data_IF_681841464687
#
_entry.id   IF_681841464687
#
_cell.length_a   1.000
_cell.length_b   1.000
_cell.length_c   1.000
_cell.angle_alpha   90.00
_cell.angle_beta   90.00
_cell.angle_gamma   90.00
#
_symmetry.space_group_name_H-M   'P 1'
#
loop_
_entity.id
_entity.type
_entity.pdbx_description
1 polymer ?
#
# COMPACT_ATOMS: atom_id res chain seq x y z
N UNK A 1 30.39 5.30 13.41
CA UNK A 1 29.57 6.19 12.55
C UNK A 1 30.55 6.91 11.32
N UNK A 2 30.10 6.30 9.80
CA UNK A 2 30.54 6.77 8.38
C UNK A 2 29.09 7.55 8.55
N UNK A 3 29.23 8.64 8.30
CA UNK A 3 28.11 9.38 7.48
C UNK A 3 28.03 9.53 6.27
N UNK A 4 27.08 8.90 5.90
CA UNK A 4 26.73 9.13 4.29
C UNK A 4 26.51 10.14 4.04
N UNK A 5 26.89 11.59 3.43
CA UNK A 5 26.47 12.41 3.20
C UNK A 5 25.83 12.06 1.63
N UNK A 6 24.28 12.53 1.36
CA UNK A 6 23.66 11.84 0.15
C UNK A 6 23.96 12.68 -1.18
N UNK A 7 24.82 12.21 -2.10
CA UNK A 7 25.19 13.28 -2.76
C UNK A 7 23.96 13.66 -4.00
N UNK A 8 24.37 14.90 -3.58
CA UNK A 8 22.99 16.19 -3.49
C UNK A 8 22.76 16.53 -5.04
N UNK A 9 23.38 16.02 -6.42
CA UNK A 9 23.42 16.61 -7.82
C UNK A 9 23.41 15.37 -8.43
N UNK A 10 22.05 15.44 -9.53
CA UNK A 10 22.16 14.72 -10.82
C UNK A 10 22.93 15.46 -11.68
N UNK A 11 23.84 14.60 -12.20
CA UNK A 11 23.97 15.34 -13.77
C UNK A 11 24.60 17.18 -13.93
N UNK A 12 24.96 17.19 -12.77
CA UNK A 12 25.95 18.82 -12.37
C UNK A 12 24.52 19.51 -11.76
N UNK A 13 23.09 18.99 -11.75
CA UNK A 13 22.22 20.07 -11.52
C UNK A 13 21.79 19.55 -10.27
N UNK A 14 20.99 20.56 -8.61
CA UNK A 14 20.94 20.30 -7.77
C UNK A 14 19.39 19.01 -7.96
N UNK A 15 19.73 18.08 -6.82
CA UNK A 15 18.32 17.39 -6.61
C UNK A 15 17.11 17.74 -6.42
N UNK A 16 16.14 17.87 -7.42
CA UNK A 16 14.89 18.57 -6.78
C UNK A 16 14.06 17.48 -6.11
N UNK A 17 14.47 17.78 -4.71
CA UNK A 17 14.10 17.32 -3.86
C UNK A 17 12.62 17.85 -3.00
N UNK A 18 12.68 19.12 -3.62
CA UNK A 18 11.39 20.05 -3.39
C UNK A 18 10.50 20.45 -4.21
N UNK A 19 9.14 20.28 -4.42
CA UNK A 19 8.39 21.03 -4.70
C UNK A 19 8.51 22.47 -5.54
N UNK A 20 8.34 22.81 -6.85
CA UNK A 20 8.50 23.86 -7.63
C UNK A 20 7.23 24.86 -6.82
N UNK A 21 6.92 26.38 -6.15
CA UNK A 21 5.86 27.05 -5.63
C UNK A 21 4.77 27.39 -7.05
N UNK A 22 5.32 27.45 -8.23
CA UNK A 22 4.55 27.76 -8.90
C UNK A 22 3.80 26.61 -9.56
N UNK A 23 3.99 25.24 -9.71
CA UNK A 23 3.28 23.95 -9.99
C UNK A 23 2.05 24.21 -9.12
N UNK A 24 0.63 23.87 -9.69
CA UNK A 24 -0.21 23.69 -8.71
C UNK A 24 -1.29 22.58 -9.73
N UNK A 25 -1.96 22.16 -8.95
CA UNK A 25 -2.89 21.11 -9.26
C UNK A 25 -4.07 21.63 -10.21
N UNK A 26 -4.53 20.55 -11.43
CA UNK A 26 -5.34 21.47 -11.90
C UNK A 26 -6.94 21.58 -11.15
N UNK A 27 -7.40 22.47 -11.72
CA UNK A 27 -9.05 23.23 -11.62
C UNK A 27 -9.64 22.49 -11.07
N UNK A 28 -10.04 20.66 -11.49
CA UNK A 28 -10.78 19.77 -11.32
C UNK A 28 -10.12 18.88 -9.93
N UNK A 29 -9.19 18.74 -9.84
CA UNK A 29 -8.20 18.25 -8.69
C UNK A 29 -8.92 18.29 -7.37
N UNK A 30 -9.56 17.81 -6.78
CA UNK A 30 -9.89 17.59 -5.32
C UNK A 30 -9.44 16.61 -4.58
N UNK A 31 -8.82 17.18 -3.31
CA UNK A 31 -8.02 16.18 -2.59
C UNK A 31 -8.89 16.10 -1.17
N UNK A 32 -9.96 15.51 -1.74
CA UNK A 32 -11.47 14.93 -0.52
C UNK A 32 -11.18 13.76 0.08
N UNK A 33 -10.82 13.58 1.12
CA UNK A 33 -10.57 12.67 1.60
C UNK A 33 -11.68 11.69 1.72
N UNK A 34 -10.83 10.36 1.21
CA UNK A 34 -12.27 8.93 1.13
C UNK A 34 -13.15 8.78 2.43
N UNK A 35 -14.54 8.58 2.14
CA UNK A 35 -15.12 7.81 3.32
C UNK A 35 -14.23 6.68 4.00
N UNK A 36 -14.15 6.88 5.61
CA UNK A 36 -13.43 5.80 6.44
C UNK A 36 -13.81 4.52 5.17
N UNK A 37 -13.24 3.63 5.32
CA UNK A 37 -13.22 2.17 5.22
C UNK A 37 -14.77 1.78 6.49
N UNK A 38 -15.47 1.24 5.67
CA UNK A 38 -16.29 0.15 7.06
C UNK A 38 -15.46 -0.85 7.31
N UNK A 39 -15.77 -0.95 8.75
CA UNK A 39 -14.92 -2.24 9.69
C UNK A 39 -15.61 -3.38 8.66
N UNK A 40 -13.76 -4.58 8.75
CA UNK A 40 -14.27 -6.16 7.93
C UNK A 40 -15.40 -6.76 8.93
N UNK A 41 -16.30 -6.93 8.57
CA UNK A 41 -16.92 -8.14 8.83
C UNK A 41 -16.13 -9.57 8.24
N UNK A 42 -15.69 -10.62 9.43
CA UNK A 42 -15.50 -11.65 9.08
C UNK A 42 -16.85 -12.73 9.17
N UNK A 43 -17.12 -13.00 7.76
CA UNK A 43 -17.68 -14.38 8.09
C UNK A 43 -17.54 -15.53 9.01
N UNK A 44 -17.99 -16.32 9.27
CA UNK A 44 -18.33 -17.42 10.21
C UNK A 44 -17.41 -18.48 9.29
N UNK A 45 -16.30 -18.81 10.06
CA UNK A 45 -15.68 -19.85 8.98
C UNK A 45 -16.41 -20.76 8.21
N UNK A 46 -17.80 -21.42 9.21
CA UNK A 46 -18.67 -22.69 8.87
C UNK A 46 -19.15 -21.98 7.47
N UNK A 47 -19.73 -21.38 7.24
CA UNK A 47 -20.53 -20.72 6.31
C UNK A 47 -19.67 -19.74 4.91
N UNK A 48 -18.24 -20.20 4.76
CA UNK A 48 -17.31 -20.54 3.96
C UNK A 48 -17.20 -21.71 3.22
N UNK A 49 -16.68 -22.15 2.07
CA UNK A 49 -16.65 -23.05 1.50
C UNK A 49 -15.44 -23.90 2.27
N UNK A 50 -15.94 -24.86 2.64
CA UNK A 50 -14.80 -25.49 3.13
C UNK A 50 -14.71 -25.31 5.09
N UNK A 51 -15.41 -24.74 5.64
CA UNK A 51 -15.50 -24.68 6.83
C UNK A 51 -14.61 -23.86 7.37
N UNK A 52 -13.38 -23.01 6.64
CA UNK A 52 -12.47 -22.16 6.99
C UNK A 52 -12.84 -20.88 6.68
N UNK A 53 -11.84 -19.84 7.60
CA UNK A 53 -11.79 -18.56 7.00
C UNK A 53 -10.66 -18.18 6.06
N UNK A 54 -10.99 -17.95 4.80
CA UNK A 54 -9.37 -17.80 3.52
C UNK A 54 -9.21 -16.60 3.46
N UNK A 55 -9.26 -15.49 4.42
CA UNK A 55 -9.33 -14.28 4.48
C UNK A 55 -7.92 -13.27 4.04
N UNK A 56 -6.92 -14.36 3.40
CA UNK A 56 -6.03 -13.74 2.00
C UNK A 56 -6.04 -14.99 1.14
N UNK A 57 -6.46 -13.64 0.14
CA UNK A 57 -6.19 -14.61 -1.94
C UNK A 57 -4.75 -14.87 -1.83
N UNK A 58 -4.15 -16.17 -1.51
CA UNK A 58 -2.58 -16.24 -1.27
C UNK A 58 -2.40 -17.27 -0.13
N UNK A 59 -3.49 -17.62 0.90
CA UNK A 59 -3.43 -18.52 1.55
C UNK A 59 -4.05 -19.55 1.44
N UNK A 60 -3.38 -20.51 0.71
CA UNK A 60 -4.11 -22.34 0.52
C UNK A 60 -3.95 -23.04 1.10
N UNK A 61 -4.62 -23.52 1.93
CA UNK A 61 -4.73 -24.81 2.60
C UNK A 61 -4.73 -26.17 2.37
N UNK A 62 -3.73 -27.26 2.10
CA UNK A 62 -3.44 -28.65 1.73
C UNK A 62 -3.41 -29.34 3.03
N UNK A 63 -4.90 -30.23 3.70
CA UNK A 63 -4.30 -30.86 4.59
C UNK A 63 -4.20 -30.26 6.00
N UNK A 64 -4.19 -29.20 5.97
CA UNK A 64 -3.81 -27.84 6.88
C UNK A 64 -2.64 -27.68 7.05
N UNK A 65 -2.10 -27.61 6.13
CA UNK A 65 -0.62 -27.34 5.57
C UNK A 65 -1.08 -25.86 4.92
N UNK A 66 -0.27 -24.36 5.08
CA UNK A 66 -0.11 -23.27 4.08
C UNK A 66 0.63 -23.74 2.73
N UNK A 67 -0.04 -23.44 1.77
CA UNK A 67 0.52 -23.81 0.55
C UNK A 67 0.38 -22.00 -0.45
N UNK A 68 1.85 -21.41 -0.71
CA UNK A 68 2.07 -20.27 -1.74
C UNK A 68 2.54 -20.77 -3.14
N UNK A 69 2.48 -20.03 -3.98
CA UNK A 69 3.71 -20.21 -5.56
C UNK A 69 5.26 -19.58 -4.65
#
# INVERSE_FOLDING_TARGET
MADSRPNMTIGGTPRAVKRPAHVKAPAEWTNSAVPVPEPIREDKAEDQPGGRNPVRYGDWELKGLAIDF
#
